data_IF_825849062160
#
_entry.id   IF_825849062160
#
_cell.length_a   1.000
_cell.length_b   1.000
_cell.length_c   1.000
_cell.angle_alpha   90.00
_cell.angle_beta   90.00
_cell.angle_gamma   90.00
#
_symmetry.space_group_name_H-M   'P 1'
#
loop_
_entity.id
_entity.type
_entity.pdbx_description
1 polymer ?
#
# COMPACT_ATOMS: atom_id res chain seq x y z
N UNK A 1 -21.70 -13.60 8.02
CA UNK A 1 -21.31 -11.94 8.62
C UNK A 1 -21.90 -11.11 7.70
N UNK A 2 -22.71 -9.55 7.88
CA UNK A 2 -23.21 -9.19 7.11
C UNK A 2 -22.26 -7.87 7.13
N UNK A 3 -21.07 -8.15 6.17
CA UNK A 3 -19.95 -6.81 6.05
C UNK A 3 -20.46 -6.34 5.07
N UNK A 4 -20.49 -4.93 5.45
CA UNK A 4 -20.89 -3.70 4.45
C UNK A 4 -19.58 -3.73 3.49
N UNK A 5 -20.00 -4.31 2.41
CA UNK A 5 -18.65 -3.78 1.16
C UNK A 5 -19.45 -2.73 0.30
N UNK A 6 -17.84 -1.89 -0.17
CA UNK A 6 -18.31 -0.46 -0.66
C UNK A 6 -17.39 -1.10 -2.43
N UNK A 7 -17.80 -1.53 -3.65
CA UNK A 7 -16.81 -1.45 -4.59
C UNK A 7 -17.06 -0.55 -5.45
N UNK A 8 -16.02 0.59 -5.23
CA UNK A 8 -15.61 1.77 -6.05
C UNK A 8 -14.79 1.51 -7.19
N UNK A 9 -15.17 1.92 -8.34
CA UNK A 9 -14.10 2.15 -9.83
C UNK A 9 -13.67 3.30 -10.05
N UNK A 10 -12.72 3.56 -9.59
CA UNK A 10 -12.40 5.08 -9.48
C UNK A 10 -10.56 5.00 -9.69
N UNK A 11 -10.21 6.45 -10.23
CA UNK A 11 -8.58 6.39 -9.98
C UNK A 11 -8.09 6.58 -8.20
N UNK A 12 -7.74 5.60 -7.96
CA UNK A 12 -7.40 5.76 -6.20
C UNK A 12 -6.65 6.98 -5.99
N UNK A 13 -6.20 8.03 -6.54
CA UNK A 13 -5.81 9.14 -6.17
C UNK A 13 -6.96 10.25 -6.59
N UNK A 14 -7.63 10.18 -7.51
CA UNK A 14 -8.38 11.07 -7.48
C UNK A 14 -9.83 10.63 -6.43
N UNK A 15 -10.08 9.27 -5.56
CA UNK A 15 -10.65 8.84 -4.94
C UNK A 15 -9.99 9.75 -3.69
N UNK A 16 -9.07 9.42 -3.20
CA UNK A 16 -8.18 9.64 -2.03
C UNK A 16 -8.28 10.82 -1.36
N UNK A 17 -7.74 11.69 -2.77
CA UNK A 17 -7.96 13.29 -2.57
C UNK A 17 -9.29 13.87 -2.31
N UNK A 18 -10.29 13.38 -2.59
CA UNK A 18 -11.57 13.59 -2.81
C UNK A 18 -12.19 13.33 -1.20
N UNK A 19 -11.87 12.20 -0.95
CA UNK A 19 -12.07 11.05 0.69
C UNK A 19 -11.51 12.47 1.80
N UNK A 20 -10.25 12.85 1.47
CA UNK A 20 -9.63 14.23 2.29
C UNK A 20 -10.60 15.43 1.88
N UNK A 21 -11.03 15.98 1.38
CA UNK A 21 -11.75 16.83 1.27
C UNK A 21 -12.97 17.00 1.55
N UNK A 22 -13.23 15.80 1.29
CA UNK A 22 -14.56 15.23 3.09
C UNK A 22 -14.54 14.79 4.15
N UNK A 23 -13.29 15.02 4.68
CA UNK A 23 -13.19 14.39 6.18
C UNK A 23 -12.97 13.28 6.36
N UNK A 24 -12.90 12.28 5.40
CA UNK A 24 -13.28 10.83 5.68
C UNK A 24 -12.02 10.08 6.22
N UNK A 25 -12.16 9.18 7.45
CA UNK A 25 -11.29 8.69 7.91
C UNK A 25 -11.38 7.31 7.75
N UNK A 26 -10.19 6.48 7.94
CA UNK A 26 -10.47 4.73 7.48
C UNK A 26 -9.04 4.60 8.46
N UNK A 27 -9.95 3.24 8.94
CA UNK A 27 -8.63 2.34 10.33
C UNK A 27 -7.77 1.55 9.90
N UNK A 28 -7.73 1.01 8.38
CA UNK A 28 -6.80 0.81 7.87
C UNK A 28 -6.67 0.93 6.04
N UNK A 29 -5.61 0.63 5.62
CA UNK A 29 -5.65 0.63 4.09
C UNK A 29 -4.39 -0.68 3.82
N UNK A 30 -5.14 -1.10 2.65
CA UNK A 30 -4.23 -2.35 1.46
C UNK A 30 -4.15 -1.61 0.66
N UNK A 31 -3.13 -1.69 -0.05
CA UNK A 31 -2.87 -1.62 -0.97
C UNK A 31 -1.94 -2.10 -1.92
N UNK A 32 -2.17 -2.48 -2.86
CA UNK A 32 -1.44 -3.16 -3.94
C UNK A 32 -1.22 -2.83 -5.03
N UNK A 33 -0.45 -1.55 -5.65
CA UNK A 33 -0.42 -0.63 -7.01
C UNK A 33 0.22 -1.27 -8.05
N UNK A 34 -0.08 -1.12 -8.85
CA UNK A 34 0.55 -1.91 -10.06
C UNK A 34 1.69 -0.97 -10.45
N UNK A 35 2.75 -2.24 -11.02
CA UNK A 35 4.12 -1.50 -11.34
C UNK A 35 4.25 -0.71 -12.84
N UNK A 36 3.20 -0.81 -13.67
CA UNK A 36 3.29 0.55 -14.28
C UNK A 36 1.22 0.59 -14.74
N UNK A 37 1.02 1.74 -15.32
CA UNK A 37 -0.08 1.95 -15.45
C UNK A 37 -0.39 3.34 -15.94
N UNK A 38 -1.67 3.63 -17.02
CA UNK A 38 -1.74 4.68 -17.87
C UNK A 38 -3.68 4.85 -17.45
N UNK A 39 -3.48 6.23 -16.42
CA UNK A 39 -5.15 6.89 -16.70
C UNK A 39 -5.45 7.34 -18.20
N UNK A 40 -7.14 7.54 -18.09
CA UNK A 40 -7.91 8.16 -19.05
C UNK A 40 -7.00 9.59 -19.89
N UNK A 41 -6.42 10.15 -19.24
CA UNK A 41 -5.59 11.15 -19.73
C UNK A 41 -4.62 11.33 -20.15
N UNK A 42 -3.77 10.31 -20.04
CA UNK A 42 -2.57 9.88 -20.18
C UNK A 42 -1.67 10.05 -19.53
N UNK A 43 -2.25 10.17 -18.23
CA UNK A 43 -1.29 10.18 -17.18
C UNK A 43 -0.75 8.76 -16.85
N UNK A 44 0.95 8.66 -16.52
CA UNK A 44 1.64 7.78 -16.29
C UNK A 44 1.48 7.26 -14.82
N UNK A 45 1.77 6.27 -15.07
CA UNK A 45 2.10 5.69 -13.29
C UNK A 45 2.63 4.84 -13.22
N UNK A 46 4.38 4.85 -12.56
CA UNK A 46 5.27 4.30 -12.46
C UNK A 46 5.34 4.08 -10.99
N UNK A 47 5.88 3.15 -10.39
CA UNK A 47 5.55 2.58 -8.67
C UNK A 47 7.23 3.48 -8.70
N UNK A 48 8.39 2.91 -9.37
CA UNK A 48 8.90 3.61 -8.80
C UNK A 48 9.21 5.14 -8.65
N UNK A 49 8.92 6.03 -9.21
CA UNK A 49 8.44 7.53 -9.49
C UNK A 49 7.57 8.11 -8.43
N UNK A 50 6.32 7.11 -8.74
CA UNK A 50 4.69 7.63 -7.88
C UNK A 50 4.36 7.03 -6.62
N UNK A 51 5.20 5.51 -6.46
CA UNK A 51 4.83 5.10 -4.77
C UNK A 51 4.64 5.88 -3.31
N UNK A 52 5.91 6.54 -3.49
CA UNK A 52 6.27 7.42 -1.97
C UNK A 52 4.87 8.38 -1.85
N UNK A 53 4.46 9.39 -3.29
CA UNK A 53 3.81 9.78 -3.13
C UNK A 53 2.31 9.48 -2.84
N UNK A 54 2.08 8.40 -3.37
CA UNK A 54 0.60 7.27 -3.06
C UNK A 54 0.86 7.52 -1.65
N UNK A 55 1.53 6.73 -0.85
CA UNK A 55 1.90 6.58 0.60
C UNK A 55 1.74 8.06 1.22
N UNK A 56 1.95 9.03 0.84
CA UNK A 56 1.74 10.35 1.50
C UNK A 56 0.18 11.00 1.76
N UNK A 57 0.04 10.96 0.13
CA UNK A 57 -1.54 10.73 0.62
C UNK A 57 -2.42 10.17 1.17
N UNK A 58 -2.18 9.04 0.83
CA UNK A 58 -2.77 7.73 1.36
C UNK A 58 -2.93 8.05 2.93
N UNK A 59 -2.01 8.40 3.43
CA UNK A 59 -1.50 8.56 4.79
C UNK A 59 -2.75 9.74 5.69
N UNK A 60 -3.29 10.32 4.47
CA UNK A 60 -4.17 11.65 4.98
C UNK A 60 -5.33 10.76 5.02
N UNK A 61 -5.96 10.14 5.01
CA UNK A 61 -7.20 9.53 5.15
C UNK A 61 -7.09 8.30 6.18
N UNK A 62 -5.53 8.03 7.31
CA UNK A 62 -6.00 6.95 8.64
C UNK A 62 -6.70 7.63 9.40
N UNK A 63 -7.15 7.62 10.18
CA UNK A 63 -7.77 7.71 11.57
C UNK A 63 -6.85 7.86 12.58
N UNK A 64 -7.47 8.73 13.51
CA UNK A 64 -6.09 8.91 14.64
C UNK A 64 -5.85 7.99 15.31
N UNK A 65 -6.25 6.93 15.18
CA UNK A 65 -6.30 5.21 15.90
C UNK A 65 -6.41 4.26 14.53
N UNK A 66 -5.16 4.32 13.59
CA UNK A 66 -5.55 3.30 12.83
C UNK A 66 -4.77 2.45 13.26
N UNK A 67 -5.44 0.73 12.78
CA UNK A 67 -5.34 -0.13 13.27
C UNK A 67 -3.97 -0.81 12.44
N UNK A 68 -3.76 -0.57 10.59
CA UNK A 68 -2.74 -1.18 9.94
C UNK A 68 -2.61 -0.34 8.81
N UNK A 69 -1.36 -0.29 8.10
CA UNK A 69 -1.17 -0.23 6.27
C UNK A 69 -0.52 -0.92 5.99
N UNK A 70 -1.03 -1.88 5.39
CA UNK A 70 -0.29 -2.90 4.14
C UNK A 70 -0.06 -2.52 2.98
N UNK A 71 1.04 -2.67 2.50
CA UNK A 71 1.54 -2.53 1.22
C UNK A 71 2.04 -3.92 0.24
N UNK A 72 1.56 -3.77 -0.78
CA UNK A 72 2.22 -4.98 -1.43
C UNK A 72 3.25 -4.53 -2.69
N UNK A 73 3.94 -5.37 -2.99
CA UNK A 73 4.44 -4.99 -4.75
C UNK A 73 4.72 -6.17 -5.39
N UNK A 74 4.38 -6.54 -6.55
CA UNK A 74 4.97 -7.45 -7.18
C UNK A 74 5.92 -7.40 -8.46
N UNK A 75 6.66 -5.86 -8.33
CA UNK A 75 7.58 -4.98 -9.12
C UNK A 75 9.23 -5.81 -8.66
N UNK A 76 9.43 -6.16 -9.83
CA UNK A 76 10.81 -6.62 -9.81
C UNK A 76 11.60 -5.26 -9.13
N UNK A 77 12.63 -5.61 -8.46
CA UNK A 77 13.28 -4.51 -7.76
C UNK A 77 13.24 -3.63 -6.73
N UNK A 78 11.87 -4.26 -6.49
CA UNK A 78 11.39 -3.15 -5.37
C UNK A 78 11.46 -3.91 -4.44
N UNK A 79 12.43 -3.95 -3.69
CA UNK A 79 12.81 -5.13 -2.18
C UNK A 79 12.13 -4.84 -1.09
N UNK A 80 11.48 -5.81 -0.06
CA UNK A 80 11.10 -5.46 1.39
C UNK A 80 11.74 -4.07 2.06
N UNK A 81 13.04 -4.31 2.15
CA UNK A 81 13.67 -3.13 3.00
C UNK A 81 13.33 -2.21 2.02
N UNK A 82 13.40 -1.65 1.37
CA UNK A 82 12.66 -0.26 0.28
C UNK A 82 11.44 0.41 0.88
N UNK A 83 10.80 -0.68 0.75
CA UNK A 83 9.03 -0.29 0.96
C UNK A 83 8.85 -0.26 2.57
N UNK A 84 9.88 -0.81 3.30
CA UNK A 84 9.77 -0.59 5.28
C UNK A 84 10.26 0.89 5.24
N UNK A 85 11.08 1.27 4.26
CA UNK A 85 11.69 2.56 4.92
C UNK A 85 10.73 3.89 3.91
N UNK A 86 10.26 2.98 2.79
CA UNK A 86 9.08 4.27 2.72
C UNK A 86 7.59 4.86 3.33
N UNK A 87 7.89 3.74 4.29
CA UNK A 87 6.34 3.55 5.18
C UNK A 87 7.10 3.85 6.45
N UNK A 88 8.06 3.87 6.70
CA UNK A 88 8.68 4.69 7.88
C UNK A 88 8.25 6.51 7.51
N UNK A 89 9.29 6.66 6.51
CA UNK A 89 9.14 7.86 6.54
C UNK A 89 7.75 8.90 5.56
N UNK A 90 6.90 7.73 4.54
CA UNK A 90 5.81 8.15 4.26
C UNK A 90 4.69 8.32 5.66
N UNK A 91 4.74 7.72 6.35
CA UNK A 91 3.73 7.92 7.11
C UNK A 91 4.07 8.49 8.66
N UNK A 92 5.36 8.66 8.48
CA UNK A 92 5.50 10.01 9.13
C UNK A 92 5.35 9.24 10.90
N UNK A 93 5.18 7.72 11.44
CA UNK A 93 4.76 7.76 12.19
C UNK A 93 5.54 7.90 13.51
N UNK A 94 5.17 8.93 14.16
CA UNK A 94 5.52 9.02 15.43
C UNK A 94 5.30 7.79 16.02
N UNK A 95 6.58 6.92 16.84
CA UNK A 95 6.82 6.57 18.26
C UNK A 95 5.79 4.81 18.42
N UNK A 96 5.20 4.70 17.59
CA UNK A 96 4.37 3.27 18.15
C UNK A 96 4.44 2.48 17.31
N UNK A 97 4.17 2.72 15.85
CA UNK A 97 4.12 2.22 14.46
C UNK A 97 5.56 0.86 14.44
N UNK A 98 4.92 -0.20 14.33
CA UNK A 98 5.92 -1.55 14.40
C UNK A 98 5.69 -1.73 12.52
N UNK A 99 7.21 -1.11 12.18
CA UNK A 99 6.80 -1.44 10.57
C UNK A 99 7.94 -2.85 10.37
N UNK A 100 7.20 -3.87 9.49
CA UNK A 100 7.70 -5.34 9.17
C UNK A 100 7.73 -5.07 7.87
N UNK A 101 9.36 -6.09 7.17
CA UNK A 101 8.60 -6.28 5.32
C UNK A 101 9.37 -7.37 5.15
N UNK A 102 8.45 -8.14 4.28
CA UNK A 102 9.11 -9.72 3.57
C UNK A 102 9.31 -9.91 2.30
N UNK A 103 9.20 -11.10 2.08
CA UNK A 103 9.32 -11.44 0.63
C UNK A 103 7.86 -12.15 0.81
N UNK A 104 6.99 -11.98 -0.49
CA UNK A 104 5.98 -12.79 -0.43
C UNK A 104 6.30 -14.03 -1.84
N UNK A 105 5.73 -15.35 -0.85
CA UNK A 105 6.20 -16.83 -1.53
C UNK A 105 5.21 -17.66 -1.55
N UNK A 106 5.34 -18.23 -2.64
CA UNK A 106 3.86 -19.48 -2.79
C UNK A 106 4.72 -20.69 -2.84
N UNK A 107 4.37 -22.07 -1.80
CA UNK A 107 5.04 -22.71 -1.97
C UNK A 107 4.63 -23.62 -2.90
N UNK A 108 5.36 -24.81 -3.45
CA UNK A 108 5.42 -25.43 -4.56
C UNK A 108 5.04 -26.76 -4.02
N UNK A 109 4.73 -27.71 -5.18
CA UNK A 109 4.61 -28.93 -4.50
C UNK A 109 6.04 -29.69 -3.97
N UNK A 110 7.16 -29.31 -4.35
CA UNK A 110 8.33 -29.59 -3.96
C UNK A 110 8.76 -29.14 -2.44
N UNK A 111 8.65 -30.03 -1.63
CA UNK A 111 8.99 -29.72 -0.01
C UNK A 111 10.34 -28.68 -0.02
N UNK A 112 10.03 -27.57 0.46
CA UNK A 112 11.25 -26.64 0.70
C UNK A 112 11.40 -25.32 -0.44
N UNK A 113 10.76 -25.54 -1.45
CA UNK A 113 11.01 -24.81 -2.68
C UNK A 113 9.50 -23.77 -2.47
N UNK A 114 10.20 -22.65 -2.60
CA UNK A 114 9.08 -21.63 -2.80
C UNK A 114 9.66 -20.52 -3.85
N UNK A 115 8.41 -20.27 -4.35
CA UNK A 115 8.44 -19.52 -6.34
C UNK A 115 8.18 -17.49 -5.17
N UNK A 116 9.06 -17.46 -5.39
CA UNK A 116 9.36 -15.81 -5.26
C UNK A 116 7.81 -15.22 -5.90
N UNK A 117 7.04 -14.59 -5.26
CA UNK A 117 6.12 -13.39 -6.06
C UNK A 117 5.83 -12.01 -5.91
N UNK A 118 6.40 -11.88 -4.72
CA UNK A 118 6.86 -10.51 -4.78
C UNK A 118 7.54 -9.60 -2.94
N UNK A 119 7.21 -8.68 -3.00
CA UNK A 119 7.37 -8.29 -1.40
C UNK A 119 5.94 -7.39 -0.90
N UNK A 120 6.19 -7.40 0.92
CA UNK A 120 4.63 -7.06 1.64
C UNK A 120 5.77 -6.03 2.35
N UNK A 121 5.14 -5.32 3.21
CA UNK A 121 5.13 -4.15 4.09
C UNK A 121 4.34 -4.27 4.98
N UNK A 122 4.47 -4.04 6.34
CA UNK A 122 3.37 -3.98 6.93
C UNK A 122 3.37 -2.77 8.77
N UNK A 123 2.81 -2.01 8.41
CA UNK A 123 2.91 -0.82 9.49
C UNK A 123 1.80 -1.27 10.72
N UNK A 124 1.76 -1.73 11.90
CA UNK A 124 1.09 -1.85 12.60
C UNK A 124 0.75 -1.19 13.83
N UNK A 125 -0.12 -0.02 14.26
CA UNK A 125 -0.14 0.99 14.96
C UNK A 125 -0.75 0.74 16.26
#
# INVERSE_FOLDING_TARGET
>A
ADAKVRYIIDDCLKFVRREIKRGRKYDAIIMDPPSFGRGPGGEMWKIEDNLFSLIRETKEVLSDNPLFYLLNSYTTGLQPTVMANMLKLGLNTSKNAVITADEIGLNTREEGIVLPAGASALAIF
#
